data_IF_324315349589
#
_entry.id   IF_324315349589
#
_cell.length_a   1.000
_cell.length_b   1.000
_cell.length_c   1.000
_cell.angle_alpha   90.00
_cell.angle_beta   90.00
_cell.angle_gamma   90.00
#
_symmetry.space_group_name_H-M   'P 1'
#
loop_
_entity.id
_entity.type
_entity.pdbx_description
1 polymer ?
#
# COMPACT_ATOMS: atom_id res chain seq x y z
N UNK A 1 -11.14 -0.45 2.56
CA UNK A 1 -11.41 -1.35 3.49
C UNK A 1 -12.03 -2.63 2.82
N UNK A 2 -13.18 -2.12 2.19
CA UNK A 2 -13.97 -3.30 1.31
C UNK A 2 -13.36 -4.10 -0.05
N UNK A 3 -12.56 -3.14 -0.03
CA UNK A 3 -11.35 -3.79 -1.18
C UNK A 3 -10.53 -4.46 -0.93
N UNK A 4 -9.62 -4.20 0.63
CA UNK A 4 -9.08 -5.35 0.93
C UNK A 4 -9.67 -6.59 1.01
N UNK A 5 -10.88 -6.72 1.48
CA UNK A 5 -11.70 -7.75 1.53
C UNK A 5 -12.01 -8.37 0.62
N UNK A 6 -12.03 -7.97 -0.51
CA UNK A 6 -12.30 -8.63 -2.01
C UNK A 6 -11.16 -9.61 -2.66
N UNK A 7 -10.03 -8.75 -2.16
CA UNK A 7 -9.04 -9.33 -2.76
C UNK A 7 -8.40 -10.33 -1.80
N UNK A 8 -8.95 -10.33 0.01
CA UNK A 8 -8.77 -11.27 0.90
C UNK A 8 -9.38 -12.42 0.10
N UNK A 9 -10.46 -11.87 -0.55
CA UNK A 9 -11.89 -12.75 -0.73
C UNK A 9 -11.11 -13.62 -2.10
N UNK A 10 -10.59 -13.18 -2.94
CA UNK A 10 -9.66 -13.52 -4.64
C UNK A 10 -8.49 -14.43 -4.02
N UNK A 11 -7.73 -14.06 -3.27
CA UNK A 11 -6.71 -15.06 -2.79
C UNK A 11 -6.91 -15.90 -2.13
N UNK A 12 -7.75 -16.05 -1.13
CA UNK A 12 -8.55 -17.09 -0.42
C UNK A 12 -9.39 -18.13 -1.19
N UNK A 13 -9.97 -17.35 -2.26
CA UNK A 13 -10.46 -18.19 -3.28
C UNK A 13 -9.85 -19.10 -4.03
N UNK A 14 -8.95 -18.58 -4.59
CA UNK A 14 -7.43 -18.92 -5.25
C UNK A 14 -6.99 -20.32 -4.62
N UNK A 15 -6.83 -20.13 -3.36
CA UNK A 15 -6.00 -20.97 -2.68
C UNK A 15 -7.02 -22.00 -2.11
N UNK A 16 -8.10 -22.00 -2.13
CA UNK A 16 -9.16 -23.07 -1.87
C UNK A 16 -9.65 -23.67 -3.29
N UNK A 17 -9.29 -22.76 -4.05
CA UNK A 17 -9.17 -23.92 -5.75
C UNK A 17 -8.65 -24.85 -5.69
N UNK A 18 -6.88 -24.14 -5.77
CA UNK A 18 -5.95 -25.27 -5.54
C UNK A 18 -6.61 -26.36 -4.90
N UNK A 19 -6.70 -26.39 -3.51
CA UNK A 19 -6.98 -27.51 -2.84
C UNK A 19 -7.93 -28.29 -2.83
N UNK A 20 -9.51 -27.51 -3.87
CA UNK A 20 -10.37 -28.89 -4.81
C UNK A 20 -9.57 -29.54 -5.54
N UNK A 21 -9.26 -28.80 -6.84
CA UNK A 21 -8.62 -29.25 -7.78
C UNK A 21 -7.50 -30.63 -7.27
N UNK A 22 -6.33 -30.14 -5.84
CA UNK A 22 -6.14 -31.66 -5.79
C UNK A 22 -6.88 -32.78 -5.20
N UNK A 23 -7.62 -32.48 -4.27
CA UNK A 23 -8.80 -33.24 -3.63
C UNK A 23 -9.38 -34.01 -4.71
N UNK A 24 -10.02 -33.04 -5.95
CA UNK A 24 -10.63 -34.03 -7.23
C UNK A 24 -8.65 -35.11 -7.88
N UNK A 25 -7.82 -34.48 -7.89
CA UNK A 25 -6.64 -35.37 -8.12
C UNK A 25 -6.77 -36.62 -7.69
N UNK A 26 -6.39 -36.14 -6.38
CA UNK A 26 -6.65 -37.46 -5.13
C UNK A 26 -7.76 -38.29 -5.55
N UNK A 27 -8.73 -37.83 -5.26
CA UNK A 27 -9.78 -38.92 -5.60
C UNK A 27 -10.05 -39.64 -6.08
N UNK A 28 -9.27 -38.86 -7.98
CA UNK A 28 -9.49 -39.52 -9.18
C UNK A 28 -8.60 -41.24 -9.19
N UNK A 29 -7.64 -40.71 -8.32
CA UNK A 29 -6.91 -42.47 -8.17
C UNK A 29 -7.40 -43.16 -7.02
N UNK A 30 -8.26 -42.94 -6.68
CA UNK A 30 -9.14 -43.88 -5.46
C UNK A 30 -9.78 -45.08 -6.41
N UNK A 31 -10.23 -46.33 -5.54
CA UNK A 31 -10.31 -47.54 -6.69
C UNK A 31 -12.81 -47.15 -6.79
N UNK A 32 -12.90 -47.45 -7.85
CA UNK A 32 -14.11 -47.43 -8.22
C UNK A 32 -14.83 -45.92 -8.41
N UNK A 33 -13.80 -44.96 -8.69
CA UNK A 33 -14.00 -43.53 -8.92
C UNK A 33 -13.78 -43.46 -10.40
N UNK A 34 -14.74 -42.49 -11.33
CA UNK A 34 -14.74 -42.25 -12.70
C UNK A 34 -14.50 -40.55 -12.28
N UNK A 35 -13.43 -40.04 -12.39
CA UNK A 35 -13.13 -38.64 -12.60
C UNK A 35 -12.06 -38.52 -14.08
N UNK A 36 -12.95 -37.84 -15.15
CA UNK A 36 -12.36 -37.43 -16.23
C UNK A 36 -11.15 -35.83 -15.34
N UNK A 37 -10.46 -35.71 -17.15
CA UNK A 37 -9.73 -34.60 -16.51
C UNK A 37 -10.76 -33.52 -17.12
N UNK A 38 -11.84 -33.41 -17.46
CA UNK A 38 -12.74 -32.62 -17.81
C UNK A 38 -13.99 -31.99 -16.72
N UNK A 39 -14.21 -32.81 -15.71
CA UNK A 39 -14.92 -33.03 -14.58
C UNK A 39 -14.01 -32.54 -13.48
N UNK A 40 -12.48 -32.51 -13.50
CA UNK A 40 -11.70 -32.04 -12.40
C UNK A 40 -11.74 -30.20 -12.87
N UNK A 41 -12.18 -29.94 -14.20
CA UNK A 41 -12.37 -28.39 -14.47
C UNK A 41 -13.75 -27.68 -14.26
N UNK A 42 -14.81 -28.92 -14.12
CA UNK A 42 -16.02 -28.66 -13.94
C UNK A 42 -16.23 -28.14 -11.90
N UNK A 43 -15.50 -29.23 -11.46
CA UNK A 43 -15.56 -29.14 -10.19
C UNK A 43 -14.56 -27.98 -9.18
N UNK A 44 -13.88 -27.53 -10.26
CA UNK A 44 -13.32 -25.81 -9.82
C UNK A 44 -14.09 -25.61 -10.36
N UNK A 45 -15.09 -24.89 -11.19
CA UNK A 45 -16.16 -24.07 -11.61
C UNK A 45 -17.27 -23.97 -10.86
N UNK A 46 -17.43 -25.12 -10.36
CA UNK A 46 -18.55 -25.53 -9.11
C UNK A 46 -17.48 -24.90 -8.18
N UNK A 47 -16.77 -25.06 -7.70
CA UNK A 47 -15.76 -24.33 -6.28
C UNK A 47 -16.23 -22.67 -6.92
N UNK A 48 -16.01 -22.01 -7.24
CA UNK A 48 -15.84 -20.85 -7.37
C UNK A 48 -17.66 -20.16 -7.57
N UNK A 49 -18.66 -20.96 -8.06
CA UNK A 49 -20.21 -20.98 -7.81
C UNK A 49 -20.49 -20.88 -6.11
N UNK A 50 -19.56 -21.95 -5.90
CA UNK A 50 -20.38 -22.76 -4.40
C UNK A 50 -19.73 -21.74 -3.20
N UNK A 51 -18.59 -21.04 -3.46
CA UNK A 51 -17.37 -20.12 -2.45
C UNK A 51 -18.03 -19.24 -2.40
N UNK A 52 -19.16 -18.08 -3.90
CA UNK A 52 -19.57 -16.65 -3.58
C UNK A 52 -21.10 -17.52 -2.90
N UNK A 53 -21.99 -18.33 -3.30
CA UNK A 53 -23.41 -18.57 -3.01
C UNK A 53 -22.92 -18.82 -1.25
N UNK A 54 -22.03 -19.62 -0.83
CA UNK A 54 -21.83 -20.39 0.38
C UNK A 54 -21.44 -18.84 1.37
N UNK A 55 -21.24 -17.97 0.82
CA UNK A 55 -20.19 -16.79 1.85
C UNK A 55 -18.81 -17.01 2.45
N UNK A 56 -18.55 -18.10 1.68
CA UNK A 56 -17.67 -19.23 2.37
C UNK A 56 -15.83 -18.06 2.71
N UNK A 57 -16.27 -17.50 2.01
CA UNK A 57 -15.04 -16.36 3.19
C UNK A 57 -15.85 -15.43 3.76
N UNK A 58 -16.93 -14.97 4.34
CA UNK A 58 -16.86 -13.79 4.75
C UNK A 58 -16.87 -14.34 6.51
N UNK A 59 -15.95 -13.13 7.31
CA UNK A 59 -16.07 -13.29 8.80
C UNK A 59 -14.66 -14.62 8.35
N UNK A 60 -14.22 -14.66 8.08
CA UNK A 60 -13.41 -15.60 8.19
C UNK A 60 -11.79 -15.53 8.90
N UNK A 61 -11.60 -14.14 9.68
CA UNK A 61 -10.53 -13.95 10.80
C UNK A 61 -11.34 -13.73 11.87
N UNK A 62 -12.52 -13.98 12.04
CA UNK A 62 -13.30 -14.28 13.39
C UNK A 62 -14.08 -15.24 14.14
N UNK A 63 -14.34 -15.97 12.67
CA UNK A 63 -14.63 -17.81 12.97
C UNK A 63 -14.38 -18.34 13.99
N UNK A 64 -14.58 -18.87 15.04
CA UNK A 64 -14.21 -20.05 15.81
C UNK A 64 -13.77 -21.40 15.20
N UNK A 65 -13.12 -22.00 15.90
CA UNK A 65 -12.93 -23.66 15.11
C UNK A 65 -14.06 -24.12 14.90
N UNK A 66 -15.47 -24.24 15.73
CA UNK A 66 -16.79 -24.40 15.49
C UNK A 66 -17.80 -23.93 14.22
N UNK A 67 -17.60 -22.44 14.28
CA UNK A 67 -17.72 -21.60 13.42
C UNK A 67 -17.33 -21.98 12.26
N UNK A 68 -16.32 -22.30 11.69
CA UNK A 68 -15.17 -22.39 10.74
C UNK A 68 -16.14 -24.07 10.53
N UNK A 69 -15.65 -25.09 10.79
CA UNK A 69 -16.17 -26.11 10.73
C UNK A 69 -17.97 -26.15 10.18
N UNK A 70 -18.96 -25.37 11.06
CA UNK A 70 -20.16 -25.12 10.38
C UNK A 70 -20.36 -24.71 9.07
N UNK A 71 -19.61 -23.18 8.54
CA UNK A 71 -19.50 -23.09 7.64
C UNK A 71 -18.64 -23.62 6.23
N UNK A 72 -17.52 -24.84 6.55
CA UNK A 72 -17.38 -25.71 5.79
C UNK A 72 -18.26 -26.85 5.12
N UNK A 73 -18.76 -27.32 6.10
CA UNK A 73 -19.75 -28.38 6.17
C UNK A 73 -20.82 -27.68 5.16
N UNK A 74 -21.02 -26.16 5.23
CA UNK A 74 -22.38 -25.80 4.63
C UNK A 74 -21.81 -25.44 3.09
N UNK A 75 -20.69 -25.04 2.72
CA UNK A 75 -20.04 -25.24 1.83
C UNK A 75 -20.26 -26.41 1.39
N UNK A 76 -19.82 -27.44 1.62
CA UNK A 76 -19.54 -28.81 0.79
C UNK A 76 -20.81 -29.20 0.31
N UNK A 77 -21.79 -28.87 1.43
CA UNK A 77 -23.23 -29.52 1.15
C UNK A 77 -23.93 -28.70 -0.35
N UNK A 78 -23.30 -27.21 -0.24
CA UNK A 78 -23.73 -26.51 -1.55
C UNK A 78 -23.05 -27.06 -2.08
N UNK A 79 -21.74 -27.44 -2.72
CA UNK A 79 -20.86 -27.98 -3.42
C UNK A 79 -21.06 -29.70 -4.03
N UNK A 80 -21.60 -30.20 -2.90
CA UNK A 80 -22.09 -31.33 -3.67
C UNK A 80 -23.43 -31.26 -3.89
N UNK A 81 -24.48 -30.63 -3.79
CA UNK A 81 -25.63 -30.31 -4.41
C UNK A 81 -25.45 -29.69 -5.91
N UNK A 82 -24.67 -28.67 -6.22
CA UNK A 82 -24.64 -27.67 -7.75
C UNK A 82 -23.78 -28.94 -8.37
N UNK A 83 -22.47 -29.65 -7.85
CA UNK A 83 -22.02 -30.66 -8.61
C UNK A 83 -22.66 -31.99 -9.26
N UNK A 84 -23.81 -32.27 -7.78
CA UNK A 84 -24.80 -33.17 -8.55
C UNK A 84 -25.90 -33.42 -9.55
N UNK A 85 -25.90 -31.88 -9.94
CA UNK A 85 -26.98 -31.26 -10.53
C UNK A 85 -26.19 -31.10 -12.23
N UNK A 86 -25.05 -30.38 -12.02
CA UNK A 86 -24.39 -30.44 -13.14
C UNK A 86 -23.75 -31.71 -13.58
N UNK A 87 -23.29 -32.67 -12.81
CA UNK A 87 -23.44 -33.99 -13.40
C UNK A 87 -24.54 -34.31 -14.28
N UNK A 88 -25.73 -34.41 -13.58
CA UNK A 88 -26.97 -35.10 -14.43
C UNK A 88 -26.86 -34.64 -15.84
N UNK A 89 -26.26 -33.11 -16.22
CA UNK A 89 -26.68 -32.74 -17.63
C UNK A 89 -25.31 -32.91 -18.15
N UNK A 90 -24.06 -33.56 -17.54
CA UNK A 90 -23.00 -33.27 -18.50
C UNK A 90 -22.72 -34.80 -18.84
N UNK A 91 -22.60 -34.90 -20.44
CA UNK A 91 -22.43 -36.14 -21.13
C UNK A 91 -20.78 -36.33 -21.02
N UNK A 92 -20.36 -37.65 -21.27
CA UNK A 92 -19.02 -38.02 -21.60
C UNK A 92 -17.94 -37.89 -21.03
N UNK A 93 -17.20 -36.25 -21.32
CA UNK A 93 -16.18 -36.34 -21.04
C UNK A 93 -16.31 -35.23 -19.80
N UNK A 94 -17.49 -34.72 -19.25
CA UNK A 94 -17.92 -34.74 -17.75
C UNK A 94 -18.17 -35.47 -16.69
N UNK A 95 -18.58 -36.66 -17.28
CA UNK A 95 -18.92 -38.02 -16.19
C UNK A 95 -18.27 -38.02 -14.93
N UNK A 96 -18.56 -37.82 -13.62
CA UNK A 96 -18.45 -38.16 -12.21
C UNK A 96 -18.98 -39.22 -11.79
N UNK A 97 -18.44 -40.60 -11.42
CA UNK A 97 -19.25 -41.21 -10.41
C UNK A 97 -19.85 -41.26 -9.17
N UNK A 98 -21.00 -41.63 -8.49
CA UNK A 98 -21.01 -40.93 -7.25
C UNK A 98 -20.76 -41.03 -6.48
N UNK A 99 -19.38 -42.61 -6.19
CA UNK A 99 -18.36 -42.71 -5.06
C UNK A 99 -16.79 -41.01 -5.56
N UNK A 100 -16.87 -40.52 -6.94
CA UNK A 100 -15.98 -40.03 -7.10
C UNK A 100 -16.66 -38.81 -6.35
N UNK A 101 -17.62 -38.30 -6.42
CA UNK A 101 -18.12 -37.18 -5.97
C UNK A 101 -18.21 -36.75 -4.25
N UNK A 102 -18.67 -37.94 -3.74
CA UNK A 102 -18.86 -38.38 -2.53
C UNK A 102 -17.28 -38.44 -1.98
N UNK A 103 -16.31 -38.78 -2.49
CA UNK A 103 -14.72 -38.73 -1.91
C UNK A 103 -13.95 -37.54 -2.44
N UNK A 104 -14.27 -36.90 -3.26
CA UNK A 104 -13.80 -34.92 -3.46
C UNK A 104 -14.29 -34.15 -2.44
N UNK A 105 -15.98 -34.76 -2.22
CA UNK A 105 -16.52 -33.71 -1.11
C UNK A 105 -16.23 -33.77 0.01
N UNK A 106 -15.85 -34.74 0.75
CA UNK A 106 -15.00 -35.60 1.64
C UNK A 106 -13.93 -35.22 2.01
N UNK A 107 -13.22 -35.08 1.38
CA UNK A 107 -11.54 -34.58 0.66
C UNK A 107 -11.42 -33.31 0.82
N UNK A 108 -12.10 -32.77 0.08
CA UNK A 108 -11.87 -31.18 -0.14
C UNK A 108 -12.47 -30.68 1.59
N UNK A 109 -13.46 -30.87 2.18
CA UNK A 109 -13.86 -30.97 3.64
C UNK A 109 -13.13 -30.66 3.93
N UNK A 110 -12.31 -31.81 4.57
CA UNK A 110 -11.13 -31.78 5.47
C UNK A 110 -9.90 -30.89 5.04
N UNK A 111 -9.37 -30.97 4.21
CA UNK A 111 -8.33 -30.05 3.34
C UNK A 111 -8.74 -28.33 3.48
N UNK A 112 -9.94 -28.07 3.31
CA UNK A 112 -10.62 -26.92 3.29
C UNK A 112 -10.64 -26.38 4.71
N UNK A 113 -10.96 -27.40 5.25
CA UNK A 113 -10.99 -26.76 7.23
C UNK A 113 -9.84 -26.80 7.56
N UNK A 114 -8.68 -27.67 7.39
CA UNK A 114 -7.56 -27.50 7.86
C UNK A 114 -7.05 -26.12 7.18
N UNK A 115 -7.02 -25.82 6.15
CA UNK A 115 -6.21 -24.95 5.10
C UNK A 115 -6.62 -23.07 6.16
N UNK A 116 -7.93 -23.32 6.08
CA UNK A 116 -8.38 -22.22 6.82
C UNK A 116 -8.02 -21.85 8.02
N UNK A 117 -8.00 -23.61 9.13
CA UNK A 117 -7.27 -22.82 9.70
C UNK A 117 -5.82 -22.59 10.34
N UNK A 118 -4.95 -23.49 9.18
CA UNK A 118 -3.90 -23.09 8.90
C UNK A 118 -3.34 -21.22 8.64
N UNK A 119 -4.45 -21.24 7.37
CA UNK A 119 -4.46 -19.51 7.17
C UNK A 119 -4.54 -18.64 8.06
N UNK A 120 -5.51 -19.22 9.14
CA UNK A 120 -5.86 -18.17 10.52
C UNK A 120 -4.52 -17.92 11.51
N UNK A 121 -3.86 -19.10 11.76
CA UNK A 121 -2.90 -19.33 13.01
C UNK A 121 -1.54 -18.80 11.56
N UNK A 122 -1.20 -19.14 10.62
CA UNK A 122 -0.65 -18.42 9.49
C UNK A 122 -0.27 -16.85 10.08
N UNK A 123 -1.61 -16.27 9.70
CA UNK A 123 -2.03 -15.06 9.48
C UNK A 123 -2.20 -14.15 10.73
N UNK A 124 -2.45 -14.76 11.47
CA UNK A 124 -1.88 -14.29 13.24
C UNK A 124 -0.65 -14.17 13.15
N UNK A 125 0.22 -15.33 12.68
CA UNK A 125 1.54 -14.58 12.89
C UNK A 125 2.25 -14.01 11.92
N UNK A 126 1.79 -13.96 10.45
CA UNK A 126 2.53 -13.20 10.12
C UNK A 126 1.87 -11.67 9.67
N UNK A 127 0.70 -11.66 10.22
CA UNK A 127 0.22 -10.30 10.52
C UNK A 127 0.50 -9.77 11.62
N UNK A 128 0.94 -10.28 12.81
CA UNK A 128 1.58 -9.63 14.01
C UNK A 128 2.83 -9.80 13.76
N UNK A 129 3.64 -10.17 12.45
CA UNK A 129 4.94 -9.91 12.20
C UNK A 129 5.22 -8.60 10.81
N UNK A 130 3.93 -8.88 10.05
CA UNK A 130 3.88 -7.52 9.08
C UNK A 130 2.37 -6.73 10.20
N UNK A 131 2.19 -6.76 11.00
CA UNK A 131 1.21 -5.27 11.42
C UNK A 131 1.24 -4.34 10.80
N UNK A 132 -0.22 -4.37 9.93
CA UNK A 132 -0.56 -3.21 8.84
C UNK A 132 -0.05 -2.20 9.29
N UNK A 133 0.86 -1.61 8.99
CA UNK A 133 1.79 -0.49 10.11
C UNK A 133 0.84 0.95 9.92
N UNK A 134 0.16 0.68 9.66
CA UNK A 134 -1.08 1.89 10.33
C UNK A 134 -0.68 3.01 11.51
N UNK A 135 -0.17 3.53 11.44
CA UNK A 135 -0.19 4.80 12.54
C UNK A 135 -0.85 5.28 12.72
N UNK A 136 -2.27 5.43 13.66
CA UNK A 136 -3.33 5.84 13.88
C UNK A 136 -2.98 6.84 15.30
N UNK A 137 -2.95 8.02 15.10
CA UNK A 137 -3.86 8.98 15.60
C UNK A 137 -4.74 9.23 16.34
N UNK A 138 -5.11 9.08 17.42
CA UNK A 138 -6.31 9.05 18.19
C UNK A 138 -6.96 10.45 18.78
N UNK A 139 -8.01 11.08 18.81
CA UNK A 139 -8.25 12.35 19.42
C UNK A 139 -9.41 11.97 20.05
N UNK A 140 -9.62 12.04 21.38
CA UNK A 140 -10.71 11.61 22.05
C UNK A 140 -10.68 12.76 23.66
N UNK A 141 -12.07 12.34 24.08
CA UNK A 141 -12.08 12.84 25.52
C UNK A 141 -11.36 11.91 26.79
N UNK A 142 -10.68 12.24 27.74
CA UNK A 142 -10.81 11.21 28.77
C UNK A 142 -11.65 9.97 29.39
N UNK A 143 -12.57 10.96 28.95
CA UNK A 143 -14.31 9.60 29.72
C UNK A 143 -14.53 8.80 28.44
N UNK A 144 -13.63 8.77 27.33
CA UNK A 144 -13.94 7.58 26.37
C UNK A 144 -12.49 6.95 25.82
N UNK A 145 -11.23 7.22 26.21
CA UNK A 145 -10.23 7.55 26.11
C UNK A 145 -10.14 5.73 26.63
N UNK A 146 -10.19 5.17 27.77
CA UNK A 146 -9.95 4.04 27.98
C UNK A 146 -11.03 2.74 27.53
N UNK A 147 -12.00 3.07 26.65
CA UNK A 147 -13.15 2.38 26.18
C UNK A 147 -12.73 2.31 24.80
N UNK A 148 -11.77 3.20 24.06
CA UNK A 148 -11.02 3.06 22.95
C UNK A 148 -10.11 1.96 22.77
N UNK A 149 -9.17 2.73 23.63
CA UNK A 149 -7.52 2.03 24.07
C UNK A 149 -7.94 0.21 24.12
N UNK A 150 -8.95 0.23 25.03
CA UNK A 150 -9.20 -1.44 25.40
C UNK A 150 -9.95 -2.34 24.32
N UNK A 151 -10.69 -1.82 23.52
CA UNK A 151 -11.30 -2.33 22.73
C UNK A 151 -10.52 -2.25 21.41
N UNK A 152 -9.62 -1.64 20.92
CA UNK A 152 -8.27 -1.03 19.90
C UNK A 152 -7.29 -2.08 20.13
N UNK A 153 -7.25 -2.44 21.60
CA UNK A 153 -6.20 -3.72 21.67
C UNK A 153 -5.82 -4.80 20.77
N UNK A 154 -7.19 -5.36 20.93
CA UNK A 154 -7.33 -7.17 19.64
C UNK A 154 -7.36 -6.84 18.30
N UNK A 155 -8.22 -5.83 18.29
CA UNK A 155 -9.42 -6.01 16.68
C UNK A 155 -8.30 -5.10 15.75
N UNK A 156 -7.29 -4.39 15.48
CA UNK A 156 -7.19 -3.61 14.52
C UNK A 156 -6.13 -3.93 13.62
N UNK A 157 -6.33 -3.25 12.68
CA UNK A 157 -5.46 -3.27 11.03
C UNK A 157 -4.70 -1.85 11.18
N UNK A 158 -4.73 -1.69 12.28
CA UNK A 158 -3.34 -0.75 12.75
C UNK A 158 -2.96 -0.83 14.27
N UNK A 159 -1.99 0.68 14.88
CA UNK A 159 -1.65 0.40 16.06
C UNK A 159 -2.36 2.05 15.95
N UNK A 160 -2.03 2.16 17.59
CA UNK A 160 -2.34 3.59 18.09
C UNK A 160 -1.34 3.73 18.40
N UNK A 161 -0.66 5.39 17.83
CA UNK A 161 0.79 5.52 17.71
C UNK A 161 1.19 6.78 18.65
N UNK A 162 -0.01 7.75 18.61
CA UNK A 162 -0.38 8.86 19.00
C UNK A 162 -1.43 8.80 19.46
N UNK A 163 -1.43 9.82 20.94
CA UNK A 163 -3.17 10.32 21.48
C UNK A 163 -3.09 11.51 21.79
N UNK A 164 -4.18 12.41 21.47
CA UNK A 164 -4.70 13.69 21.95
C UNK A 164 -5.87 13.68 22.87
N UNK A 165 -6.01 14.39 23.80
CA UNK A 165 -6.96 14.05 24.46
C UNK A 165 -7.29 15.59 25.22
N UNK A 166 -8.13 15.95 24.55
CA UNK A 166 -8.65 17.33 24.45
C UNK A 166 -9.03 17.89 25.69
N UNK A 167 -9.81 17.41 26.58
CA UNK A 167 -10.21 18.00 27.92
C UNK A 167 -9.15 17.73 28.78
N UNK A 168 -7.99 16.63 28.75
CA UNK A 168 -6.97 16.71 29.21
C UNK A 168 -5.28 16.68 28.71
N UNK A 169 -4.50 17.97 28.77
CA UNK A 169 -3.65 18.12 27.69
C UNK A 169 -2.79 17.57 28.72
N UNK A 170 -2.37 17.23 29.96
CA UNK A 170 -1.45 16.93 30.48
C UNK A 170 -1.74 14.99 30.60
N UNK A 171 -1.97 14.26 29.81
CA UNK A 171 -2.58 13.13 29.82
C UNK A 171 -1.14 12.60 28.86
N UNK A 172 -0.96 11.58 30.01
CA UNK A 172 0.77 10.82 29.23
C UNK A 172 0.30 9.28 29.97
N UNK A 173 0.83 8.80 28.43
CA UNK A 173 0.87 7.10 29.06
C UNK A 173 2.28 6.39 28.34
N UNK A 174 2.39 5.26 29.38
CA UNK A 174 4.04 4.58 29.05
C UNK A 174 4.44 3.98 27.91
N UNK A 175 3.31 3.89 26.54
CA UNK A 175 3.39 2.97 25.14
C UNK A 175 3.22 3.93 24.53
N UNK A 176 1.78 4.86 24.49
CA UNK A 176 1.28 6.06 22.95
C UNK A 176 1.93 7.23 23.58
N UNK A 177 2.34 7.92 22.28
CA UNK A 177 2.93 8.85 22.33
C UNK A 177 1.31 10.01 22.78
N UNK A 178 1.36 11.12 24.09
CA UNK A 178 0.43 11.58 23.91
C UNK A 178 1.32 13.20 23.00
N UNK A 179 0.09 13.39 22.67
CA UNK A 179 0.27 15.06 21.85
C UNK A 179 -0.85 15.75 22.38
N UNK A 180 -0.13 17.31 22.67
CA UNK A 180 -1.11 18.40 23.09
C UNK A 180 -2.02 19.31 21.80
N UNK A 181 -3.16 19.43 22.27
CA UNK A 181 -4.17 20.19 21.26
C UNK A 181 -3.46 21.06 20.34
N UNK A 182 -2.43 21.87 21.06
CA UNK A 182 -1.75 23.40 20.10
C UNK A 182 -0.78 22.47 19.72
N UNK A 183 -0.02 21.17 19.44
CA UNK A 183 0.85 20.58 18.63
C UNK A 183 0.58 19.72 17.87
N UNK A 184 -0.99 19.54 17.39
CA UNK A 184 -1.73 18.74 17.02
C UNK A 184 -1.50 18.74 15.28
N UNK A 185 -1.36 19.57 14.74
CA UNK A 185 -0.98 19.95 13.17
C UNK A 185 0.00 19.59 13.37
N UNK A 186 1.10 20.39 14.06
CA UNK A 186 2.80 20.15 13.85
C UNK A 186 3.05 18.82 13.87
N UNK A 187 2.73 18.00 15.00
CA UNK A 187 2.72 16.33 14.85
C UNK A 187 2.68 15.94 13.70
N UNK A 188 1.45 16.18 13.27
CA UNK A 188 0.32 15.57 12.12
C UNK A 188 1.71 15.32 10.99
N UNK A 189 2.07 16.63 10.70
CA UNK A 189 2.90 17.36 9.23
C UNK A 189 4.15 16.86 9.76
N UNK A 190 4.50 16.28 10.58
CA UNK A 190 6.23 16.14 10.78
C UNK A 190 6.02 14.69 11.21
N UNK A 191 5.32 13.70 11.49
CA UNK A 191 5.32 12.37 11.83
C UNK A 191 4.71 11.69 10.98
N UNK A 192 4.99 9.89 11.29
CA UNK A 192 3.91 9.40 11.08
C UNK A 192 2.58 8.73 10.89
N UNK A 193 1.74 9.50 10.10
CA UNK A 193 0.47 9.62 10.55
C UNK A 193 -0.44 8.70 8.99
N UNK A 194 -1.21 7.54 9.64
CA UNK A 194 -1.50 6.80 8.14
C UNK A 194 -3.34 7.21 8.70
N UNK A 195 -3.65 7.36 9.48
CA UNK A 195 -5.10 7.76 9.79
C UNK A 195 -5.27 8.48 10.66
N UNK A 196 -6.44 9.39 11.21
CA UNK A 196 -6.49 9.99 12.56
C UNK A 196 -8.54 9.21 12.75
N UNK A 197 -8.49 9.13 14.05
CA UNK A 197 -9.85 8.33 14.65
C UNK A 197 -9.91 9.37 15.83
N UNK A 198 -11.05 9.93 15.48
CA UNK A 198 -11.73 10.98 15.86
C UNK A 198 -13.05 10.46 17.00
N UNK A 199 -13.08 10.57 18.05
CA UNK A 199 -13.97 9.55 18.98
C UNK A 199 -13.82 11.14 19.96
N UNK A 200 -15.28 11.65 19.67
CA UNK A 200 -16.03 12.97 20.52
C UNK A 200 -16.81 12.92 20.64
N UNK A 201 -17.72 13.41 21.97
CA UNK A 201 -19.06 13.83 21.61
C UNK A 201 -19.17 15.02 20.61
N UNK A 202 -20.39 14.90 19.56
CA UNK A 202 -20.57 16.45 18.89
C UNK A 202 -21.49 17.37 19.29
N UNK A 203 -22.17 16.94 20.13
CA UNK A 203 -22.38 18.17 21.66
C UNK A 203 -21.59 19.17 22.24
N UNK A 204 -20.83 18.39 22.43
CA UNK A 204 -19.13 19.33 23.09
C UNK A 204 -18.50 19.83 22.32
N UNK A 205 -18.08 19.11 20.89
CA UNK A 205 -17.04 19.43 19.97
C UNK A 205 -17.57 19.83 18.43
N UNK A 206 -16.73 20.64 18.20
CA UNK A 206 -17.23 21.07 16.34
C UNK A 206 -15.86 20.25 16.33
N UNK A 207 -16.09 19.15 15.90
CA UNK A 207 -15.60 17.83 15.20
C UNK A 207 -14.61 18.24 14.03
N UNK A 208 -15.74 18.98 13.45
CA UNK A 208 -14.74 19.22 11.65
C UNK A 208 -13.91 20.68 12.23
N UNK A 209 -13.75 21.36 13.12
CA UNK A 209 -12.49 22.19 13.60
C UNK A 209 -11.23 21.29 13.54
N UNK A 210 -11.31 19.65 14.03
CA UNK A 210 -10.56 18.95 13.79
C UNK A 210 -10.15 17.92 12.66
N UNK A 211 -10.85 17.63 12.20
CA UNK A 211 -11.29 16.62 11.14
C UNK A 211 -10.62 17.81 9.96
N UNK A 212 -11.00 18.84 9.39
CA UNK A 212 -10.47 19.42 7.93
C UNK A 212 -8.86 19.79 7.97
N UNK A 213 -8.16 19.94 9.31
CA UNK A 213 -6.98 19.99 9.12
C UNK A 213 -6.04 18.64 8.39
N UNK A 214 -6.73 17.54 8.93
CA UNK A 214 -6.06 16.22 8.40
C UNK A 214 -6.81 16.02 7.00
N UNK A 215 -7.81 16.29 6.97
CA UNK A 215 -8.19 15.90 4.77
C UNK A 215 -7.10 16.89 4.17
N UNK A 216 -7.43 18.36 4.75
CA UNK A 216 -6.46 19.08 3.85
C UNK A 216 -4.80 18.51 3.66
N UNK A 217 -4.31 17.69 4.54
CA UNK A 217 -2.97 16.95 4.73
C UNK A 217 -3.21 15.48 3.88
N UNK A 218 -4.52 15.23 3.05
CA UNK A 218 -4.37 14.03 2.49
C UNK A 218 -4.53 13.23 3.37
N UNK A 219 -4.51 12.76 4.78
CA UNK A 219 -4.63 11.79 6.14
C UNK A 219 -6.39 11.74 6.30
N UNK A 220 -6.61 10.29 5.89
CA UNK A 220 -7.53 9.48 6.20
C UNK A 220 -8.74 10.14 7.38
N UNK A 221 -9.58 10.56 7.48
CA UNK A 221 -10.05 10.91 8.77
C UNK A 221 -11.44 10.14 9.22
N UNK A 222 -11.36 9.29 9.93
CA UNK A 222 -12.33 8.32 10.60
C UNK A 222 -12.89 8.47 12.21
N UNK A 223 -14.49 9.13 12.02
CA UNK A 223 -15.62 9.90 13.02
C UNK A 223 -15.93 8.70 13.67
N UNK A 224 -15.84 8.06 14.64
CA UNK A 224 -17.41 7.68 15.33
C UNK A 224 -18.51 8.10 15.00
N UNK A 225 -19.33 7.02 14.33
CA UNK A 225 -20.58 7.96 13.93
C UNK A 225 -21.61 8.11 15.08
N UNK A 226 -21.58 8.23 16.58
CA UNK A 226 -22.37 9.14 17.41
C UNK A 226 -22.70 10.68 16.79
N UNK A 227 -22.15 11.07 15.41
CA UNK A 227 -21.74 12.53 15.03
C UNK A 227 -22.13 12.68 14.22
N UNK A 228 -23.20 12.54 13.45
CA UNK A 228 -23.31 12.51 11.71
C UNK A 228 -23.99 14.22 11.56
N UNK A 229 -23.47 15.06 11.82
CA UNK A 229 -23.61 16.49 10.60
C UNK A 229 -22.72 17.07 10.40
N UNK A 230 -21.86 16.66 9.40
CA UNK A 230 -21.13 17.31 8.28
C UNK A 230 -21.00 17.19 7.10
N UNK A 231 -20.40 18.60 6.62
CA UNK A 231 -20.59 18.95 5.03
C UNK A 231 -18.81 18.79 5.54
N UNK A 232 -18.23 18.16 4.33
CA UNK A 232 -17.08 17.49 4.06
C UNK A 232 -16.63 17.73 2.76
N UNK A 233 -16.24 18.39 1.97
CA UNK A 233 -15.97 18.39 0.06
C UNK A 233 -14.97 17.05 -0.34
N UNK A 234 -14.43 16.30 0.46
CA UNK A 234 -13.91 15.16 0.59
C UNK A 234 -14.90 13.56 0.19
N UNK A 235 -14.51 12.42 -0.22
CA UNK A 235 -15.25 11.19 -0.03
C UNK A 235 -15.55 10.82 1.32
N UNK A 236 -16.57 10.29 1.58
CA UNK A 236 -16.78 9.66 2.06
C UNK A 236 -17.36 8.41 2.43
N UNK A 237 -16.63 7.35 3.22
CA UNK A 237 -16.68 5.76 2.78
C UNK A 237 -17.18 5.26 4.43
N UNK A 238 -18.61 4.66 4.82
CA UNK A 238 -18.65 4.36 5.95
C UNK A 238 -18.10 3.15 5.67
N UNK A 239 -16.90 2.72 7.25
CA UNK A 239 -16.29 1.52 7.10
C UNK A 239 -16.49 0.85 8.38
N UNK A 240 -15.73 -0.37 8.51
CA UNK A 240 -15.83 -0.94 9.98
C UNK A 240 -14.16 -0.56 10.51
N UNK A 241 -13.78 0.14 11.43
CA UNK A 241 -12.49 0.00 12.16
C UNK A 241 -12.45 -0.07 13.69
N UNK A 242 -12.08 -1.84 13.60
CA UNK A 242 -11.87 -2.84 14.31
C UNK A 242 -13.53 -3.01 14.85
N UNK A 243 -14.02 -2.53 16.32
CA UNK A 243 -15.18 -2.95 16.65
C UNK A 243 -16.11 -1.69 16.26
N UNK A 244 -15.90 -0.67 15.77
CA UNK A 244 -16.41 0.58 15.18
C UNK A 244 -17.18 0.86 14.04
N UNK A 245 -18.44 1.14 13.94
CA UNK A 245 -19.16 1.74 12.53
C UNK A 245 -18.19 2.97 12.68
N UNK A 246 -17.43 3.75 11.55
CA UNK A 246 -16.92 4.65 11.37
C UNK A 246 -17.25 5.09 9.79
N UNK A 247 -17.43 6.85 9.93
CA UNK A 247 -17.30 7.27 8.29
C UNK A 247 -16.04 7.67 8.05
N UNK A 248 -15.20 7.52 7.21
CA UNK A 248 -14.05 7.83 6.88
C UNK A 248 -13.94 8.86 5.71
N UNK A 249 -13.31 10.07 5.92
CA UNK A 249 -13.14 11.58 4.90
C UNK A 249 -11.73 10.89 4.32
N UNK A 250 -11.32 11.32 3.19
CA UNK A 250 -10.54 11.60 2.72
C UNK A 250 -10.51 11.97 1.07
N UNK A 251 -9.64 12.72 0.83
CA UNK A 251 -9.47 13.54 -0.61
C UNK A 251 -10.05 12.61 -1.88
N UNK A 252 -9.28 11.24 -1.92
CA UNK A 252 -9.32 10.49 -2.54
C UNK A 252 -9.38 8.70 -2.12
N UNK A 253 -10.43 8.12 -2.54
CA UNK A 253 -10.31 6.42 -2.41
C UNK A 253 -9.87 5.68 -3.94
N UNK A 254 -9.15 5.24 -4.01
CA UNK A 254 -8.67 4.76 -4.72
C UNK A 254 -9.43 3.14 -4.99
N UNK A 255 -10.12 2.77 -5.90
CA UNK A 255 -10.07 1.25 -6.46
C UNK A 255 -8.83 0.15 -6.21
N UNK A 256 -9.13 -0.77 -5.46
CA UNK A 256 -8.29 -2.07 -5.32
C UNK A 256 -7.61 -2.65 -5.83
N UNK A 257 -8.63 -2.60 -7.58
CA UNK A 257 -8.10 -3.34 -8.65
C UNK A 257 -6.99 -2.25 -9.21
N UNK A 258 -6.98 -1.13 -9.11
CA UNK A 258 -6.42 0.05 -9.81
C UNK A 258 -4.74 -0.03 -9.25
N UNK A 259 -5.07 -0.43 -7.54
CA UNK A 259 -3.75 -0.17 -7.03
C UNK A 259 -2.92 -1.44 -7.45
N UNK A 260 -3.73 -2.66 -7.29
CA UNK A 260 -3.16 -4.02 -7.69
C UNK A 260 -2.36 -3.62 -9.22
N UNK A 261 -3.39 -3.31 -9.94
CA UNK A 261 -2.84 -2.82 -11.40
C UNK A 261 -1.57 -2.24 -11.36
N UNK A 262 -1.44 -1.22 -10.42
CA UNK A 262 -0.25 -0.31 -10.45
C UNK A 262 0.70 -1.36 -9.77
N UNK A 263 0.81 -1.76 -8.87
CA UNK A 263 1.99 -3.17 -8.01
C UNK A 263 1.96 -4.18 -9.12
N UNK A 264 1.38 -4.36 -9.97
CA UNK A 264 1.77 -5.15 -11.11
C UNK A 264 2.62 -4.72 -11.63
N UNK A 265 1.92 -3.44 -12.35
CA UNK A 265 2.96 -2.96 -13.30
C UNK A 265 4.48 -2.36 -12.69
N UNK A 266 4.20 -1.45 -11.33
CA UNK A 266 5.78 -1.81 -11.03
C UNK A 266 6.75 -2.63 -11.05
N UNK A 267 5.80 -3.90 -10.93
CA UNK A 267 6.87 -5.11 -10.46
C UNK A 267 7.71 -5.65 -11.40
N UNK A 268 6.84 -5.56 -12.63
CA UNK A 268 7.06 -5.72 -13.97
C UNK A 268 8.02 -5.07 -14.30
N UNK A 269 8.43 -3.48 -14.43
CA UNK A 269 9.07 -2.52 -14.73
C UNK A 269 10.44 -2.33 -14.08
N UNK A 270 10.16 -2.89 -12.86
CA UNK A 270 11.03 -3.05 -11.71
C UNK A 270 12.00 -4.11 -11.74
N UNK A 271 11.53 -5.33 -12.49
CA UNK A 271 12.44 -6.45 -12.62
C UNK A 271 13.23 -6.15 -14.36
N UNK A 272 12.54 -5.73 -14.82
CA UNK A 272 13.47 -4.96 -16.47
C UNK A 272 14.50 -3.87 -15.89
N UNK A 273 14.02 -2.89 -15.30
CA UNK A 273 15.09 -2.28 -14.48
C UNK A 273 16.14 -2.83 -13.76
N UNK A 274 15.70 -3.55 -13.24
CA UNK A 274 16.98 -4.20 -12.09
C UNK A 274 17.83 -4.95 -13.22
N UNK A 275 17.40 -5.73 -14.40
CA UNK A 275 18.40 -6.11 -15.34
C UNK A 275 19.03 -5.33 -15.85
N UNK A 276 18.40 -4.24 -16.69
CA UNK A 276 19.44 -2.57 -17.17
C UNK A 276 20.25 -2.45 -15.95
N UNK A 277 19.76 -2.51 -14.58
CA UNK A 277 21.03 -2.06 -13.64
C UNK A 277 21.91 -2.64 -13.36
N UNK A 278 21.71 -3.99 -14.13
CA UNK A 278 23.07 -5.32 -13.21
C UNK A 278 23.88 -4.49 -14.59
N UNK A 279 23.19 -4.93 -15.74
CA UNK A 279 24.17 -4.53 -17.00
C UNK A 279 24.92 -3.21 -17.16
N UNK A 280 24.57 -2.30 -16.96
CA UNK A 280 24.85 -0.84 -16.66
C UNK A 280 25.61 -0.87 -15.82
N UNK A 281 25.47 -1.70 -14.42
CA UNK A 281 26.44 -1.42 -13.01
C UNK A 281 27.24 -2.21 -13.13
N UNK A 282 27.78 -2.89 -14.28
CA UNK A 282 29.01 -3.83 -14.43
C UNK A 282 30.51 -2.59 -15.27
N UNK A 283 29.62 -2.28 -15.85
CA UNK A 283 30.80 -0.68 -16.40
C UNK A 283 30.57 0.15 -15.85
N UNK A 284 29.51 0.55 -15.27
CA UNK A 284 29.77 2.19 -13.91
C UNK A 284 30.62 1.96 -12.92
N UNK A 285 29.99 0.49 -11.99
CA UNK A 285 30.67 0.32 -11.01
C UNK A 285 32.05 0.37 -10.72
N UNK A 286 33.32 -0.24 -11.83
CA UNK A 286 34.72 0.11 -11.41
C UNK A 286 34.93 1.37 -11.84
N UNK A 287 34.05 2.25 -12.92
CA UNK A 287 34.14 3.54 -12.90
C UNK A 287 33.89 4.69 -11.75
N UNK A 288 33.03 4.20 -11.12
CA UNK A 288 32.59 5.55 -10.13
C UNK A 288 33.75 4.73 -8.74
N UNK A 289 34.20 3.84 -8.71
CA UNK A 289 34.63 3.52 -7.45
C UNK A 289 36.65 3.99 -7.63
N UNK A 290 36.99 4.53 -8.98
CA UNK A 290 37.80 4.71 -8.96
C UNK A 290 38.28 6.07 -8.46
N UNK A 291 37.48 6.83 -7.60
CA UNK A 291 37.34 7.89 -7.36
C UNK A 291 37.45 7.85 -5.86
N UNK A 292 37.34 6.72 -5.35
CA UNK A 292 37.44 5.83 -3.73
C UNK A 292 35.96 6.20 -3.31
N UNK A 293 35.61 5.56 -2.82
CA UNK A 293 34.21 5.19 -2.16
C UNK A 293 33.55 4.31 -2.86
N UNK A 294 32.17 4.23 -1.94
CA UNK A 294 31.01 3.21 -2.58
C UNK A 294 30.43 3.88 -4.16
N UNK A 295 30.11 2.63 -4.94
CA UNK A 295 29.56 2.96 -6.04
C UNK A 295 27.96 3.07 -6.31
N UNK A 296 27.41 2.75 -5.03
CA UNK A 296 26.12 2.69 -4.58
C UNK A 296 25.61 3.66 -3.31
N UNK A 297 25.31 4.90 -3.82
CA UNK A 297 25.04 5.68 -2.60
C UNK A 297 23.32 5.91 -2.05
N UNK A 298 22.89 5.33 -0.25
CA UNK A 298 22.13 5.62 0.15
C UNK A 298 21.73 7.07 0.83
N UNK A 299 20.44 7.50 0.86
CA UNK A 299 20.18 8.38 1.58
C UNK A 299 19.14 8.16 1.97
N UNK A 300 18.62 8.35 3.40
CA UNK A 300 17.46 9.04 4.04
C UNK A 300 16.44 9.41 3.23
N UNK A 301 15.53 8.99 2.71
CA UNK A 301 14.50 9.95 2.21
C UNK A 301 13.22 9.72 2.82
N UNK A 302 12.33 10.92 2.50
CA UNK A 302 10.45 10.34 3.05
C UNK A 302 9.65 9.75 2.07
N UNK A 303 9.04 8.91 2.37
CA UNK A 303 8.17 8.33 1.60
C UNK A 303 6.72 8.33 1.95
N UNK A 304 5.63 7.29 1.74
CA UNK A 304 4.11 7.79 2.21
C UNK A 304 4.08 7.65 3.25
N UNK A 305 3.02 8.69 3.82
CA UNK A 305 2.59 9.14 4.95
C UNK A 305 3.90 9.49 6.05
N UNK A 306 5.08 10.17 4.81
CA UNK A 306 5.88 10.25 6.28
C UNK A 306 7.21 8.98 6.32
N UNK A 307 7.33 8.24 6.06
CA UNK A 307 8.06 6.95 6.09
C UNK A 307 9.29 7.12 5.84
N UNK A 308 10.44 6.74 6.62
CA UNK A 308 11.56 7.01 5.78
C UNK A 308 12.15 5.30 5.49
N UNK A 309 12.77 6.05 4.15
CA UNK A 309 13.27 4.62 3.91
C UNK A 309 14.88 4.85 2.64
N UNK A 310 15.43 3.89 2.99
CA UNK A 310 16.93 3.45 1.87
C UNK A 310 17.05 4.22 0.41
N UNK A 311 16.81 5.32 0.28
CA UNK A 311 17.16 5.87 -1.64
C UNK A 311 17.90 5.54 -1.69
N UNK A 312 18.07 4.52 -3.23
CA UNK A 312 19.45 4.07 -3.55
C UNK A 312 19.58 4.84 -5.00
N UNK A 313 21.35 5.46 -5.19
CA UNK A 313 21.43 5.65 -6.83
C UNK A 313 22.22 5.14 -7.01
N UNK A 314 23.52 5.09 -8.07
CA UNK A 314 25.06 5.55 -8.39
C UNK A 314 25.47 7.04 -8.09
N UNK A 315 26.66 6.70 -7.21
CA UNK A 315 27.18 7.78 -6.75
C UNK A 315 27.55 8.95 -7.87
N UNK A 316 27.23 9.87 -8.13
CA UNK A 316 27.43 10.85 -9.21
C UNK A 316 27.98 11.99 -8.62
N UNK A 317 27.94 12.48 -7.35
CA UNK A 317 29.41 13.32 -6.64
C UNK A 317 30.40 12.80 -5.68
N UNK A 318 30.98 13.64 -5.50
CA UNK A 318 32.42 13.38 -4.44
C UNK A 318 31.29 12.69 -3.47
N UNK A 319 32.52 12.45 -2.50
CA UNK A 319 32.00 11.94 -1.22
C UNK A 319 31.68 12.84 0.04
N UNK A 320 32.52 14.05 0.12
CA UNK A 320 32.38 15.08 0.78
C UNK A 320 31.24 16.11 0.26
N UNK A 321 30.28 15.49 -0.70
CA UNK A 321 29.33 16.46 -1.74
C UNK A 321 28.10 17.42 -0.64
N UNK A 322 28.19 16.35 1.17
CA UNK A 322 26.97 16.94 1.97
C UNK A 322 27.93 18.12 2.79
N UNK A 323 28.83 17.76 3.13
CA UNK A 323 29.33 18.89 3.43
C UNK A 323 29.95 20.29 2.31
N UNK A 324 29.95 20.52 1.76
CA UNK A 324 30.42 21.24 0.17
C UNK A 324 28.77 21.75 -0.02
N UNK A 325 27.68 21.04 0.25
CA UNK A 325 26.64 21.73 0.06
C UNK A 325 25.99 22.35 1.19
N UNK A 326 26.27 22.32 2.46
CA UNK A 326 26.18 23.47 3.13
C UNK A 326 26.62 25.02 3.00
N UNK A 327 27.60 25.31 2.34
CA UNK A 327 28.46 26.07 1.96
C UNK A 327 27.88 26.80 0.64
N UNK A 328 27.24 25.88 -0.31
CA UNK A 328 26.14 26.38 -1.34
C UNK A 328 24.95 26.74 -1.35
N UNK A 329 24.39 26.61 -0.23
CA UNK A 329 22.50 27.01 -0.15
C UNK A 329 22.50 28.32 -0.46
N UNK A 330 23.54 29.24 -0.13
CA UNK A 330 23.10 30.89 -0.95
C UNK A 330 22.65 31.02 -2.88
N UNK A 331 23.77 29.91 -3.01
CA UNK A 331 23.60 29.92 -4.64
C UNK A 331 22.30 28.80 -4.68
N UNK A 332 21.41 28.29 -4.58
CA UNK A 332 20.60 27.67 -4.76
C UNK A 332 19.20 28.38 -5.39
N UNK A 333 19.19 27.74 -6.60
CA UNK A 333 17.95 28.55 -7.82
C UNK A 333 16.16 27.77 -7.80
N UNK A 334 16.25 26.79 -6.50
CA UNK A 334 14.87 26.74 -5.86
C UNK A 334 14.41 27.56 -4.81
N UNK A 335 12.99 27.72 -4.71
CA UNK A 335 12.39 28.27 -3.73
C UNK A 335 11.81 26.91 -2.55
N UNK A 336 12.05 27.20 -1.28
CA UNK A 336 11.62 26.63 -0.37
C UNK A 336 13.06 25.40 -0.14
N UNK A 337 12.65 23.97 0.50
CA UNK A 337 13.97 23.11 0.91
C UNK A 337 14.40 22.28 -0.17
N UNK A 338 14.12 22.55 -1.78
CA UNK A 338 15.06 21.49 -2.68
C UNK A 338 16.05 22.09 -2.61
N UNK A 339 17.65 21.59 -3.06
CA UNK A 339 18.58 22.00 -3.87
C UNK A 339 18.93 22.44 -5.25
N UNK A 340 18.63 23.05 -6.03
CA UNK A 340 18.65 23.24 -7.41
C UNK A 340 20.12 23.93 -7.80
N UNK A 341 21.51 23.95 -8.33
CA UNK A 341 22.37 24.88 -9.02
C UNK A 341 22.78 24.56 -10.16
N UNK A 342 23.08 25.35 -10.90
CA UNK A 342 23.34 24.99 -12.35
C UNK A 342 25.16 24.81 -12.21
N UNK A 343 25.77 23.52 -12.93
CA UNK A 343 27.15 23.60 -13.07
C UNK A 343 27.64 23.63 -11.56
N UNK A 344 27.06 22.29 -10.91
CA UNK A 344 27.62 21.77 -9.77
C UNK A 344 28.59 21.45 -9.08
N UNK A 345 29.69 22.01 -8.21
CA UNK A 345 30.67 21.49 -8.14
C UNK A 345 30.72 20.17 -7.68
N UNK A 346 30.22 19.51 -7.19
CA UNK A 346 30.24 18.34 -6.32
C UNK A 346 30.19 17.51 -7.54
N UNK A 347 29.85 17.54 -8.58
CA UNK A 347 29.36 16.18 -9.65
C UNK A 347 31.11 15.97 -10.04
N UNK A 348 31.11 14.54 -9.78
CA UNK A 348 32.32 14.39 -11.22
C UNK A 348 32.23 14.15 -12.32
N UNK A 349 33.35 13.73 -12.65
CA UNK A 349 33.42 13.80 -14.17
C UNK A 349 32.43 12.79 -15.01
N UNK A 350 32.70 11.65 -14.39
CA UNK A 350 31.42 10.46 -14.73
C UNK A 350 29.99 10.64 -14.10
N UNK A 351 29.84 11.49 -13.13
CA UNK A 351 28.63 11.94 -12.82
C UNK A 351 27.84 12.85 -13.91
N UNK A 352 28.49 13.66 -14.11
CA UNK A 352 28.55 14.45 -15.57
C UNK A 352 27.52 13.51 -16.72
N UNK A 353 28.17 12.23 -16.80
CA UNK A 353 27.50 11.65 -17.82
C UNK A 353 26.64 10.97 -17.10
N UNK A 354 26.49 10.37 -15.89
CA UNK A 354 25.25 9.10 -15.58
C UNK A 354 24.39 10.29 -14.97
N UNK A 355 24.44 11.01 -14.68
CA UNK A 355 23.16 12.08 -14.59
C UNK A 355 22.19 12.78 -15.42
N UNK A 356 23.33 13.15 -16.45
CA UNK A 356 23.12 13.36 -18.34
C UNK A 356 22.06 12.48 -18.56
N UNK A 357 22.21 11.46 -18.67
CA UNK A 357 21.43 9.87 -19.22
C UNK A 357 20.50 9.32 -18.48
N UNK A 358 20.23 9.82 -17.03
CA UNK A 358 19.40 9.16 -15.81
C UNK A 358 19.79 8.24 -15.45
N UNK A 359 21.03 7.18 -15.98
CA UNK A 359 21.69 6.35 -14.72
C UNK A 359 21.96 6.19 -13.74
N UNK A 360 21.96 6.94 -13.15
CA UNK A 360 22.04 7.45 -11.54
C UNK A 360 21.06 6.52 -10.73
N UNK A 361 20.12 6.75 -11.81
CA UNK A 361 17.98 6.27 -11.10
C UNK A 361 18.33 5.02 -11.33
N UNK A 362 18.74 4.27 -11.92
CA UNK A 362 18.62 2.48 -12.19
C UNK A 362 18.71 2.12 -10.69
N UNK A 363 19.47 2.23 -9.85
CA UNK A 363 19.71 1.56 -8.62
C UNK A 363 18.17 1.71 -7.70
N UNK A 364 17.19 2.74 -8.30
CA UNK A 364 15.97 2.86 -7.39
C UNK A 364 14.74 2.12 -7.88
N UNK A 365 15.03 1.34 -9.05
CA UNK A 365 14.46 -0.15 -9.53
C UNK A 365 14.34 -0.80 -7.71
N UNK A 366 15.28 -1.42 -7.14
CA UNK A 366 15.54 -2.27 -5.61
C UNK A 366 14.30 -1.73 -4.84
N UNK A 367 14.00 -0.08 -4.89
CA UNK A 367 13.41 0.46 -3.90
C UNK A 367 11.80 0.30 -4.72
N UNK A 368 11.66 0.20 -5.67
CA UNK A 368 10.19 0.17 -6.20
C UNK A 368 9.89 -1.94 -6.19
N UNK A 369 10.94 -2.66 -6.50
CA UNK A 369 10.66 -4.17 -6.50
C UNK A 369 10.03 -4.37 -4.76
N UNK A 370 11.13 -3.30 -3.59
CA UNK A 370 11.37 -3.66 -2.39
C UNK A 370 9.48 -3.05 -1.95
N UNK A 371 9.24 -2.12 -2.70
CA UNK A 371 7.68 -1.33 -2.22
C UNK A 371 7.75 0.03 -1.81
N UNK A 372 9.09 0.74 -1.27
CA UNK A 372 9.30 1.50 -0.79
C UNK A 372 8.55 2.66 -1.89
N UNK A 373 8.67 2.71 -2.99
CA UNK A 373 8.74 3.38 -4.20
C UNK A 373 7.80 2.78 -5.19
N UNK A 374 7.17 3.67 -6.13
CA UNK A 374 6.35 3.36 -7.31
C UNK A 374 7.13 3.28 -9.00
N UNK A 375 7.39 3.13 -9.66
CA UNK A 375 7.29 3.31 -11.01
C UNK A 375 7.54 5.00 -11.26
N UNK A 376 6.00 5.48 -10.88
CA UNK A 376 5.27 6.52 -11.11
C UNK A 376 4.96 7.03 -9.68
N UNK A 377 5.22 8.18 -9.80
CA UNK A 377 4.47 8.86 -8.10
C UNK A 377 5.32 10.51 -8.06
N UNK A 378 5.26 10.71 -6.56
CA UNK A 378 5.89 12.12 -6.39
C UNK A 378 7.38 11.89 -5.87
N UNK A 379 7.93 13.11 -6.44
CA UNK A 379 9.30 12.66 -5.67
C UNK A 379 9.80 12.67 -4.45
N UNK A 380 10.48 11.86 -3.71
CA UNK A 380 10.92 11.65 -2.33
C UNK A 380 11.85 12.76 -1.64
N UNK A 381 11.23 13.93 -1.04
CA UNK A 381 12.27 14.84 -0.06
C UNK A 381 13.18 14.53 0.64
N UNK A 382 14.46 14.92 0.94
CA UNK A 382 15.34 14.75 1.77
C UNK A 382 14.66 14.47 3.33
N UNK A 383 14.70 14.59 4.71
CA UNK A 383 14.69 14.94 5.42
C UNK A 383 14.94 16.62 5.84
N UNK A 384 15.41 16.88 6.01
CA UNK A 384 15.52 18.31 5.81
C UNK A 384 13.78 19.25 5.38
N UNK A 385 14.32 19.13 4.14
CA UNK A 385 13.02 19.29 3.21
C UNK A 385 12.05 19.24 3.45
N UNK A 386 11.43 17.94 4.16
CA UNK A 386 10.66 17.40 4.52
C UNK A 386 10.26 18.14 5.78
N UNK A 387 11.39 18.45 6.92
CA UNK A 387 11.25 19.16 8.38
C UNK A 387 10.40 20.72 7.89
N UNK A 388 10.87 21.00 6.78
CA UNK A 388 9.88 22.45 6.69
C UNK A 388 8.79 22.58 6.15
N UNK A 389 7.92 20.95 5.60
CA UNK A 389 6.65 21.05 5.14
C UNK A 389 5.90 21.85 5.81
N UNK A 390 4.93 22.31 5.25
CA UNK A 390 3.50 22.84 5.87
C UNK A 390 2.82 21.89 5.28
N UNK A 391 1.11 22.18 6.01
CA UNK A 391 0.36 20.88 6.02
C UNK A 391 0.14 20.33 4.52
N UNK A 392 -0.34 21.56 3.30
CA UNK A 392 -0.66 21.58 2.44
C UNK A 392 0.42 20.52 1.38
N UNK A 393 1.70 21.23 1.71
CA UNK A 393 3.22 20.55 1.13
C UNK A 393 2.94 18.76 1.21
N UNK A 394 2.40 18.77 2.77
CA UNK A 394 2.72 17.17 3.17
C UNK A 394 1.61 15.76 2.42
N UNK A 395 0.74 16.83 1.98
CA UNK A 395 -0.43 15.89 1.08
C UNK A 395 0.34 15.28 -0.39
N UNK A 396 1.42 15.93 -0.63
CA UNK A 396 2.26 14.97 -1.77
C UNK A 396 2.63 13.81 -1.33
N UNK A 397 2.84 13.75 -0.10
CA UNK A 397 3.28 12.29 0.64
C UNK A 397 2.15 11.07 1.10
N UNK A 398 1.12 11.49 0.76
CA UNK A 398 -0.57 10.92 0.90
C UNK A 398 0.12 9.55 -0.85
N UNK A 399 0.78 9.59 -1.44
CA UNK A 399 1.01 8.36 -2.42
C UNK A 399 2.29 8.37 -2.26
N UNK A 400 2.42 6.88 -2.68
CA UNK A 400 4.16 6.37 -2.93
C UNK A 400 5.07 7.18 -3.73
N UNK A 401 5.98 7.80 -3.14
CA UNK A 401 7.09 8.23 -4.20
C UNK A 401 7.41 7.43 -5.73
N UNK A 402 7.81 8.06 -6.29
CA UNK A 402 7.97 7.08 -7.85
C UNK A 402 9.46 7.66 -8.41
N UNK A 403 10.13 6.95 -9.16
CA UNK A 403 11.05 7.35 -10.00
C UNK A 403 11.20 8.73 -10.95
N UNK A 404 9.53 8.43 -11.51
CA UNK A 404 9.38 9.47 -12.32
C UNK A 404 8.20 10.13 -12.06
N UNK A 405 7.56 11.07 -12.21
CA UNK A 405 6.41 11.28 -11.86
C UNK A 405 5.61 12.53 -12.92
N UNK A 406 4.27 13.14 -12.58
CA UNK A 406 4.16 14.68 -13.01
C UNK A 406 4.63 15.51 -13.71
N UNK A 407 5.25 16.70 -12.54
CA UNK A 407 6.35 17.77 -12.43
C UNK A 407 7.61 17.39 -13.64
N UNK A 408 7.89 15.88 -13.10
CA UNK A 408 9.38 15.64 -13.68
C UNK A 408 8.83 15.52 -15.35
N UNK A 409 7.88 15.31 -16.00
CA UNK A 409 7.95 14.91 -17.18
C UNK A 409 7.03 16.46 -17.91
N UNK A 410 6.92 17.45 -17.13
CA UNK A 410 5.99 18.48 -17.52
C UNK A 410 7.00 19.97 -17.44
N UNK A 411 8.21 19.63 -17.26
CA UNK A 411 8.90 21.10 -17.19
C UNK A 411 10.41 21.07 -16.35
N UNK A 412 10.47 19.79 -15.62
CA UNK A 412 11.16 19.50 -14.78
C UNK A 412 12.74 20.54 -14.52
N UNK A 413 13.09 21.21 -15.45
CA UNK A 413 14.46 21.98 -15.21
C UNK A 413 13.82 23.65 -15.50
N UNK A 414 12.50 23.74 -15.95
CA UNK A 414 12.24 25.28 -15.76
C UNK A 414 11.47 25.64 -14.43
N UNK A 415 10.84 24.57 -13.40
CA UNK A 415 9.74 24.82 -12.36
C UNK A 415 10.98 25.52 -11.77
N UNK A 416 10.77 26.60 -10.96
CA UNK A 416 11.54 26.84 -9.76
C UNK A 416 10.78 27.27 -8.43
N UNK A 417 9.56 27.03 -8.66
CA UNK A 417 8.52 27.21 -7.57
C UNK A 417 8.30 25.87 -6.67
N UNK A 418 8.53 25.85 -5.47
CA UNK A 418 7.93 24.63 -4.98
C UNK A 418 7.24 24.26 -5.13
N UNK A 419 6.05 25.42 -4.80
CA UNK A 419 4.69 25.18 -4.47
C UNK A 419 4.28 24.76 -6.10
N UNK A 420 4.24 25.19 -6.96
CA UNK A 420 4.23 24.56 -8.54
C UNK A 420 4.25 23.01 -8.66
N UNK A 421 5.47 22.41 -8.13
CA UNK A 421 5.79 21.55 -8.04
C UNK A 421 4.95 20.82 -7.25
N UNK A 422 4.53 20.88 -5.89
CA UNK A 422 2.81 20.36 -4.99
C UNK A 422 1.52 20.27 -6.25
N UNK A 423 1.44 21.55 -6.60
CA UNK A 423 0.22 21.40 -7.26
C UNK A 423 0.54 20.42 -8.33
N UNK A 424 1.48 20.07 -9.20
CA UNK A 424 1.32 18.97 -10.23
C UNK A 424 1.55 17.58 -9.10
N UNK A 425 1.80 17.89 -8.24
CA UNK A 425 2.08 16.46 -7.43
C UNK A 425 0.87 16.09 -7.07
N UNK A 426 0.28 16.99 -6.76
CA UNK A 426 -1.18 16.80 -6.05
C UNK A 426 -2.23 16.22 -7.15
N UNK A 427 -2.27 17.47 -8.58
CA UNK A 427 -2.94 16.98 -9.45
C UNK A 427 -2.63 15.51 -9.87
N UNK A 428 -1.68 15.08 -10.35
CA UNK A 428 -1.29 13.48 -10.36
C UNK A 428 -2.07 12.65 -8.99
N UNK A 429 -2.34 13.24 -8.11
CA UNK A 429 -2.71 12.25 -7.17
C UNK A 429 -4.25 11.78 -7.69
N UNK A 430 -5.16 13.21 -7.56
CA UNK A 430 -6.72 13.86 -7.68
C UNK A 430 -7.22 12.92 -8.73
N UNK A 431 -6.01 13.06 -9.67
CA UNK A 431 -6.82 12.48 -11.20
C UNK A 431 -6.05 11.26 -11.63
N UNK A 432 -5.52 10.46 -10.38
CA UNK A 432 -4.51 9.72 -11.09
C UNK A 432 -5.47 8.03 -11.61
N UNK A 433 -4.87 7.22 -12.27
CA UNK A 433 -5.62 6.54 -12.92
C UNK A 433 -3.93 5.56 -13.59
N UNK A 434 -4.14 4.26 -13.69
CA UNK A 434 -2.77 3.76 -14.62
C UNK A 434 -2.88 3.82 -15.57
N UNK A 435 -4.29 4.38 -16.34
CA UNK A 435 -3.55 5.03 -17.90
C UNK A 435 -2.82 6.64 -18.20
N UNK A 436 -3.09 7.06 -16.54
CA UNK A 436 -2.12 8.15 -16.72
C UNK A 436 -0.22 7.97 -16.36
N UNK A 437 -0.52 6.31 -15.12
CA UNK A 437 1.17 6.12 -15.38
C UNK A 437 1.42 5.80 -16.33
N UNK A 438 1.18 4.69 -17.23
CA UNK A 438 1.33 4.58 -18.73
C UNK A 438 1.85 5.75 -19.73
N UNK A 439 0.59 6.93 -19.25
CA UNK A 439 1.58 7.99 -20.03
C UNK A 439 2.45 8.95 -19.88
N UNK A 440 2.71 9.17 -18.30
CA UNK A 440 3.73 9.19 -17.60
C UNK A 440 5.32 8.38 -18.71
N UNK A 441 4.56 7.63 -18.27
CA UNK A 441 6.32 6.50 -18.33
C UNK A 441 6.26 6.51 -19.97
N UNK A 442 5.65 6.89 -20.75
CA UNK A 442 5.84 6.95 -21.96
C UNK A 442 6.66 8.07 -22.46
N UNK A 443 6.33 9.58 -21.84
CA UNK A 443 6.97 10.53 -21.51
C UNK A 443 8.41 10.90 -21.26
N UNK A 444 8.78 10.09 -20.36
CA UNK A 444 9.69 9.51 -19.41
C UNK A 444 10.75 8.86 -20.29
N UNK A 445 10.46 8.20 -21.07
CA UNK A 445 10.89 7.60 -21.89
C UNK A 445 11.37 8.62 -22.84
N UNK A 446 10.56 9.14 -23.91
CA UNK A 446 10.56 9.89 -24.58
C UNK A 446 11.99 11.10 -24.22
N UNK A 447 11.76 11.45 -22.63
CA UNK A 447 12.54 12.83 -22.70
C UNK A 447 14.02 12.00 -21.83
N UNK A 448 14.31 11.10 -21.86
CA UNK A 448 15.43 10.28 -21.50
C UNK A 448 15.63 9.71 -22.56
N UNK A 449 15.96 9.60 -23.63
CA UNK A 449 15.79 9.23 -25.23
C UNK A 449 16.25 11.00 -25.83
N UNK A 450 15.22 11.43 -25.78
CA UNK A 450 15.54 13.04 -26.40
C UNK A 450 16.37 13.62 -25.77
N UNK A 451 16.73 13.53 -24.15
CA UNK A 451 17.75 13.94 -23.39
C UNK A 451 16.99 15.48 -23.67
N UNK A 452 15.96 16.10 -23.41
CA UNK A 452 15.47 17.11 -22.86
C UNK A 452 15.38 16.87 -21.24
N UNK A 453 15.76 18.62 -21.08
CA UNK A 453 16.04 19.16 -19.62
C UNK A 453 17.05 18.31 -18.77
N UNK A 454 17.56 17.19 -19.18
CA UNK A 454 18.97 17.35 -18.52
C UNK A 454 19.91 18.00 -18.64
N UNK A 455 20.20 18.48 -17.46
CA UNK A 455 21.17 19.79 -17.56
C UNK A 455 22.27 18.87 -16.35
#
# INVERSE_FOLDING_TARGET
MKEKQEIRRIEIGIIQLVVVVFSAMVASKLPYTEITQGSIVLLGVVHVVSYYISSFYENLKYRGYLDELIATVKYCFIFALIATFLSFFADGSFSISRRGLLYVTLISGVLLYVTNTVLKYFRSSIYTRRKSNKNILLISDQARLDNVLSRMKDNMDGRITAVCVLDNPYFTDPFIKSVKPENLIEYATHSVVDQVLINLPSEQYKIWDYASPFELMGIPVSINLNALEFMSQGEKRIQQLGPFKVVTFSTHFYSYGDILAKRFLDICGALVGLVLCGIVGIFLYPLIRKDGGPAIFAQDRVGENGRIFKFYKFRSMRVDAEEIKKNLMAQNQMSGGMFKMDNDPRITKIGHFIRKTSLDELPQFWNVLKGDMSLVGTRPPTLDEYESYTPEQKRRLSFKPGITGLWQVSGRSEITDFDEVVKLDVAYMDGWTIWRDIKILLKTIKVVVMKDGAK
#
